data_IF_217080612528
#
_entry.id   IF_217080612528
#
_cell.length_a   1.000
_cell.length_b   1.000
_cell.length_c   1.000
_cell.angle_alpha   90.00
_cell.angle_beta   90.00
_cell.angle_gamma   90.00
#
_symmetry.space_group_name_H-M   'P 1'
#
loop_
_entity.id
_entity.type
_entity.pdbx_description
1 polymer ?
#
# COMPACT_ATOMS: atom_id res chain seq x y z
N UNK A 1 -70.91 -6.85 -20.64
CA UNK A 1 -69.53 -6.70 -20.36
C UNK A 1 -68.51 -7.99 -20.87
N UNK A 2 -67.44 -7.58 -20.90
CA UNK A 2 -66.78 -8.45 -21.82
C UNK A 2 -64.96 -8.27 -20.91
N UNK A 3 -64.51 -9.48 -21.01
CA UNK A 3 -62.96 -9.31 -20.36
C UNK A 3 -62.24 -8.98 -21.68
N UNK A 4 -60.57 -8.08 -21.29
CA UNK A 4 -59.54 -8.33 -22.19
C UNK A 4 -58.50 -8.28 -21.35
N UNK A 5 -57.04 -9.07 -22.03
CA UNK A 5 -55.98 -9.40 -22.04
C UNK A 5 -54.92 -8.27 -22.01
N UNK A 6 -53.85 -7.99 -21.79
CA UNK A 6 -52.95 -6.97 -22.05
C UNK A 6 -52.81 -7.23 -23.35
N UNK A 7 -52.84 -5.93 -24.27
CA UNK A 7 -52.98 -5.96 -25.77
C UNK A 7 -53.88 -6.49 -26.85
N UNK A 8 -55.17 -6.91 -25.72
CA UNK A 8 -55.99 -7.18 -26.33
C UNK A 8 -57.20 -6.27 -26.87
N UNK A 9 -57.57 -6.19 -27.84
CA UNK A 9 -58.58 -5.83 -28.17
C UNK A 9 -60.30 -6.13 -28.35
N UNK A 10 -61.33 -4.56 -28.64
CA UNK A 10 -62.80 -5.51 -29.04
C UNK A 10 -62.83 -4.45 -29.80
N UNK A 11 -63.95 -4.55 -31.07
CA UNK A 11 -64.69 -3.41 -31.75
C UNK A 11 -66.08 -4.26 -31.65
N UNK A 12 -67.39 -3.00 -31.73
CA UNK A 12 -68.18 -2.76 -31.02
C UNK A 12 -68.93 -2.82 -33.11
N UNK A 13 -69.66 -3.27 -34.24
CA UNK A 13 -70.17 -3.32 -34.97
C UNK A 13 -71.65 -2.51 -34.99
N UNK A 14 -71.99 -2.21 -35.72
CA UNK A 14 -73.84 -1.88 -36.32
C UNK A 14 -74.18 -0.77 -35.29
N UNK A 15 -73.59 -0.08 -34.73
CA UNK A 15 -74.43 1.08 -33.86
C UNK A 15 -74.69 1.84 -34.88
N UNK A 16 -76.29 2.48 -34.06
CA UNK A 16 -76.96 3.54 -34.60
C UNK A 16 -75.74 5.08 -34.65
N UNK A 17 -76.19 5.42 -36.06
CA UNK A 17 -75.25 6.96 -35.49
C UNK A 17 -76.34 8.09 -34.77
N UNK A 18 -74.78 8.87 -34.39
CA UNK A 18 -75.69 10.29 -33.45
C UNK A 18 -76.40 9.64 -31.91
N UNK A 19 -76.19 8.31 -31.57
CA UNK A 19 -76.10 8.05 -30.58
C UNK A 19 -74.74 8.77 -29.46
N UNK A 20 -74.82 8.80 -27.98
CA UNK A 20 -73.72 9.19 -27.37
C UNK A 20 -73.32 7.63 -26.22
N UNK A 21 -71.90 7.41 -26.49
CA UNK A 21 -71.58 6.06 -25.66
C UNK A 21 -70.50 6.51 -24.44
N UNK A 22 -70.29 5.77 -23.76
CA UNK A 22 -69.65 5.53 -22.65
C UNK A 22 -69.15 4.27 -22.56
N UNK A 23 -67.57 3.73 -22.68
CA UNK A 23 -67.40 3.00 -21.78
C UNK A 23 -66.51 2.65 -20.30
N UNK A 24 -66.46 2.24 -19.65
CA UNK A 24 -65.94 1.99 -18.39
C UNK A 24 -65.23 0.94 -17.89
N UNK A 25 -64.31 0.54 -17.34
CA UNK A 25 -63.41 -0.48 -17.12
C UNK A 25 -63.76 -1.02 -15.54
N UNK A 26 -64.06 -2.17 -15.71
CA UNK A 26 -64.84 -2.37 -14.51
C UNK A 26 -63.49 -3.22 -13.45
N UNK A 27 -63.44 -2.84 -11.97
CA UNK A 27 -62.31 -2.74 -11.14
C UNK A 27 -61.18 -2.05 -11.30
N UNK A 28 -61.49 -0.90 -11.68
CA UNK A 28 -60.64 0.22 -12.27
C UNK A 28 -59.73 0.37 -11.38
N UNK A 29 -58.23 0.47 -11.10
CA UNK A 29 -57.93 1.22 -9.63
C UNK A 29 -57.60 0.41 -8.75
N UNK A 30 -58.12 -0.99 -8.90
CA UNK A 30 -57.13 -2.27 -7.83
C UNK A 30 -56.39 -3.28 -8.07
N UNK A 31 -56.17 -3.71 -7.25
CA UNK A 31 -54.76 -4.54 -6.84
C UNK A 31 -53.35 -3.78 -7.24
N UNK A 32 -53.16 -2.42 -6.99
CA UNK A 32 -52.18 -1.73 -7.28
C UNK A 32 -52.05 -1.05 -8.54
N UNK A 33 -53.08 -1.34 -9.29
CA UNK A 33 -53.01 -0.91 -10.97
C UNK A 33 -53.91 0.79 -10.33
N UNK A 34 -53.14 1.75 -12.09
CA UNK A 34 -53.78 2.76 -11.87
C UNK A 34 -54.62 2.73 -13.45
N UNK A 35 -55.71 2.45 -13.58
CA UNK A 35 -56.14 3.17 -14.87
C UNK A 35 -56.54 4.29 -15.84
N UNK A 36 -56.06 4.21 -16.58
CA UNK A 36 -56.34 5.58 -17.73
C UNK A 36 -57.19 5.30 -18.92
N UNK A 37 -58.24 6.49 -18.65
CA UNK A 37 -58.46 5.49 -20.12
C UNK A 37 -58.72 7.08 -20.66
N UNK A 38 -58.91 6.81 -22.51
CA UNK A 38 -58.96 8.10 -23.39
C UNK A 38 -60.08 7.75 -24.14
N UNK A 39 -60.84 8.58 -24.78
CA UNK A 39 -61.64 8.30 -25.57
C UNK A 39 -63.43 7.63 -25.27
N UNK A 40 -63.10 7.40 -24.14
CA UNK A 40 -63.83 6.91 -22.74
C UNK A 40 -65.36 7.09 -23.16
N UNK A 41 -65.75 8.32 -23.71
CA UNK A 41 -67.08 8.43 -23.86
C UNK A 41 -66.80 9.42 -25.34
N UNK A 42 -68.24 9.51 -26.18
CA UNK A 42 -68.41 10.47 -27.47
C UNK A 42 -69.15 9.97 -27.92
N UNK A 43 -69.80 10.59 -29.16
CA UNK A 43 -71.04 10.15 -29.90
C UNK A 43 -70.32 9.64 -31.45
N UNK A 44 -71.40 8.53 -31.70
CA UNK A 44 -71.11 7.72 -32.89
C UNK A 44 -71.38 8.22 -34.11
N UNK A 45 -70.12 8.53 -34.82
CA UNK A 45 -70.43 9.57 -36.31
C UNK A 45 -70.12 8.32 -37.45
N UNK A 46 -71.11 8.44 -38.66
CA UNK A 46 -71.51 7.52 -39.69
C UNK A 46 -70.24 7.36 -40.06
N UNK A 47 -69.60 5.93 -40.26
CA UNK A 47 -68.72 6.05 -40.94
C UNK A 47 -67.13 5.98 -40.31
N UNK A 48 -67.31 6.03 -38.79
CA UNK A 48 -66.15 6.56 -38.37
C UNK A 48 -65.90 5.65 -37.21
N UNK A 49 -65.03 4.80 -37.11
CA UNK A 49 -64.75 4.26 -35.82
C UNK A 49 -64.23 5.02 -34.43
N UNK A 50 -64.49 5.08 -33.67
CA UNK A 50 -64.51 5.26 -32.57
C UNK A 50 -63.51 4.53 -31.45
N UNK A 51 -62.16 5.32 -31.12
CA UNK A 51 -61.30 4.67 -30.43
C UNK A 51 -61.26 4.76 -29.45
N UNK A 52 -61.11 3.98 -28.30
CA UNK A 52 -61.30 3.25 -26.44
C UNK A 52 -59.68 3.10 -26.36
N UNK A 53 -59.39 3.46 -25.72
CA UNK A 53 -57.90 3.07 -25.30
C UNK A 53 -57.68 3.08 -23.93
N UNK A 54 -57.82 2.48 -22.95
CA UNK A 54 -56.95 2.21 -21.52
C UNK A 54 -56.06 1.74 -21.48
N UNK A 55 -55.13 1.82 -20.54
CA UNK A 55 -54.33 1.93 -20.00
C UNK A 55 -53.97 1.40 -18.63
N UNK A 56 -53.35 0.38 -18.20
CA UNK A 56 -53.37 -0.20 -16.65
C UNK A 56 -52.07 -0.34 -16.13
N UNK A 57 -51.93 1.06 -15.20
CA UNK A 57 -49.96 1.00 -14.99
C UNK A 57 -50.02 0.22 -13.40
N UNK A 58 -48.98 -0.64 -13.00
CA UNK A 58 -48.70 -0.98 -11.41
C UNK A 58 -47.43 -0.46 -11.40
N UNK A 59 -47.52 0.56 -10.55
CA UNK A 59 -46.18 1.16 -10.28
C UNK A 59 -45.76 -0.05 -9.43
N UNK A 60 -44.38 -0.16 -9.52
CA UNK A 60 -43.50 -1.10 -8.88
C UNK A 60 -43.36 0.02 -7.76
N UNK A 61 -43.47 -0.41 -6.58
CA UNK A 61 -43.33 0.25 -5.18
C UNK A 61 -41.89 1.43 -5.57
N UNK A 62 -41.85 2.19 -5.12
CA UNK A 62 -40.95 3.04 -5.05
C UNK A 62 -39.90 2.07 -3.75
N UNK A 63 -38.29 1.73 -4.12
CA UNK A 63 -37.64 1.08 -3.43
C UNK A 63 -37.16 2.45 -2.76
N UNK A 64 -37.76 1.40 -1.62
CA UNK A 64 -37.26 2.37 0.09
C UNK A 64 -36.28 2.64 -0.04
N UNK A 65 -36.33 4.47 0.17
CA UNK A 65 -35.20 5.28 0.38
C UNK A 65 -33.70 4.15 1.42
N UNK A 66 -32.73 4.49 1.45
CA UNK A 66 -31.68 4.00 2.17
C UNK A 66 -32.11 3.77 3.75
N UNK A 67 -32.43 2.96 4.15
CA UNK A 67 -32.81 3.09 6.20
C UNK A 67 -31.79 3.84 6.40
N UNK A 68 -32.11 4.75 7.27
CA UNK A 68 -31.86 5.71 8.14
C UNK A 68 -30.92 4.92 9.04
N UNK A 69 -31.44 3.81 9.20
CA UNK A 69 -30.74 2.94 10.53
C UNK A 69 -29.74 1.85 9.86
N UNK A 70 -29.27 1.96 8.71
CA UNK A 70 -28.55 1.66 7.82
C UNK A 70 -26.84 2.46 7.62
N UNK A 71 -25.90 1.24 7.52
CA UNK A 71 -24.88 2.16 7.11
C UNK A 71 -23.62 1.24 5.79
N UNK A 72 -22.95 2.32 5.38
CA UNK A 72 -21.91 1.62 4.21
C UNK A 72 -21.08 1.14 5.20
N UNK A 73 -20.73 -0.21 5.11
CA UNK A 73 -19.01 -0.45 4.99
C UNK A 73 -18.16 -0.41 4.01
N UNK A 74 -16.97 0.04 4.05
CA UNK A 74 -15.64 -0.29 2.88
C UNK A 74 -14.88 -0.73 3.48
N UNK A 75 -14.35 -1.79 2.10
CA UNK A 75 -13.00 -2.20 2.73
C UNK A 75 -11.68 -1.38 1.65
N UNK A 76 -10.41 -1.24 1.54
CA UNK A 76 -9.27 -1.45 0.60
C UNK A 76 -8.40 -1.81 1.73
N UNK A 77 -7.64 -2.72 -0.12
CA UNK A 77 -6.84 -3.20 0.35
C UNK A 77 -5.39 -2.41 -0.06
N UNK A 78 -4.47 -2.22 0.58
CA UNK A 78 -3.43 -1.97 0.20
C UNK A 78 -1.90 -2.53 0.44
N UNK A 79 -0.98 -2.09 -0.73
CA UNK A 79 0.10 -3.28 -0.35
C UNK A 79 1.42 -2.18 -0.11
N UNK A 80 2.45 -2.63 1.16
CA UNK A 80 3.66 -1.93 0.56
C UNK A 80 5.09 -2.91 0.88
N UNK A 81 5.89 -2.08 -0.71
CA UNK A 81 6.54 -3.25 -1.09
C UNK A 81 8.06 -2.50 -0.68
N UNK A 82 8.41 -2.27 0.13
CA UNK A 82 9.49 -1.90 -0.38
C UNK A 82 10.87 -2.62 -0.43
N UNK A 83 10.82 -3.93 -0.81
CA UNK A 83 12.06 -4.23 -1.45
C UNK A 83 11.86 -4.84 -3.16
N UNK A 84 10.36 -4.21 -3.51
CA UNK A 84 10.13 -4.52 -4.70
C UNK A 84 9.43 -5.95 -4.96
N UNK A 85 9.33 -6.47 -4.15
CA UNK A 85 7.95 -7.89 -4.09
C UNK A 85 7.24 -7.62 -4.36
N UNK A 86 6.60 -8.56 -5.02
CA UNK A 86 5.29 -9.16 -5.64
C UNK A 86 3.96 -9.03 -4.78
N UNK A 87 2.77 -8.15 -5.01
CA UNK A 87 1.61 -8.24 -4.31
C UNK A 87 0.82 -9.75 -5.23
N UNK A 88 0.08 -10.19 -4.13
CA UNK A 88 -0.53 -11.52 -4.48
C UNK A 88 -1.83 -11.18 -5.09
N UNK A 89 -1.85 -11.67 -6.58
CA UNK A 89 -3.62 -11.69 -7.32
C UNK A 89 -4.57 -11.10 -6.80
N UNK A 90 -4.96 -12.11 -5.44
CA UNK A 90 -6.17 -11.66 -4.92
C UNK A 90 -5.81 -12.15 -3.50
N UNK A 91 -6.81 -11.54 -2.53
CA UNK A 91 -6.70 -11.78 -1.29
C UNK A 91 -8.35 -11.81 -0.96
N UNK A 92 -8.22 -12.61 -0.01
CA UNK A 92 -9.87 -13.33 0.49
C UNK A 92 -10.12 -11.82 2.04
N UNK A 93 -11.46 -11.58 2.08
CA UNK A 93 -11.65 -10.75 2.83
C UNK A 93 -12.96 -11.01 3.57
N UNK A 94 -13.36 -11.10 4.84
CA UNK A 94 -14.44 -11.82 5.79
C UNK A 94 -14.66 -10.94 6.56
N UNK A 95 -15.95 -10.14 6.05
CA UNK A 95 -16.94 -9.32 6.86
C UNK A 95 -17.63 -10.10 8.13
N UNK A 96 -17.34 -9.50 9.30
CA UNK A 96 -18.11 -9.85 10.84
C UNK A 96 -18.99 -8.90 11.29
N UNK A 97 -20.33 -9.64 11.46
CA UNK A 97 -21.44 -9.13 12.62
C UNK A 97 -21.05 -9.49 13.98
N UNK A 98 -21.22 -8.62 14.59
CA UNK A 98 -20.47 -9.18 16.40
C UNK A 98 -19.75 -10.13 16.50
N UNK A 99 -18.87 -10.19 15.61
CA UNK A 99 -17.56 -11.41 15.75
C UNK A 99 -18.40 -12.34 15.35
N UNK A 100 -18.53 -12.75 14.46
CA UNK A 100 -19.92 -14.02 13.42
C UNK A 100 -19.35 -13.20 11.82
N UNK A 101 -18.83 -14.38 10.83
CA UNK A 101 -18.84 -14.58 9.76
C UNK A 101 -20.28 -13.94 9.32
N UNK A 102 -20.12 -12.77 8.48
CA UNK A 102 -20.99 -12.78 7.72
C UNK A 102 -21.10 -12.83 6.19
N UNK A 103 -19.51 -12.49 5.62
CA UNK A 103 -19.82 -12.18 4.00
C UNK A 103 -18.37 -12.31 4.16
N UNK A 104 -17.99 -12.96 2.59
CA UNK A 104 -16.36 -13.26 2.05
C UNK A 104 -16.82 -12.33 0.65
N UNK A 105 -15.65 -11.72 0.35
CA UNK A 105 -15.56 -10.60 -0.51
C UNK A 105 -13.90 -11.61 -1.26
N UNK A 106 -13.45 -11.35 -2.26
CA UNK A 106 -12.59 -11.03 -3.20
C UNK A 106 -11.72 -10.16 -3.42
N UNK A 107 -10.88 -9.41 -3.01
CA UNK A 107 -10.32 -8.23 -3.61
C UNK A 107 -8.87 -8.95 -4.70
N UNK A 108 -8.99 -7.90 -5.51
CA UNK A 108 -7.92 -8.10 -6.55
C UNK A 108 -7.66 -7.00 -7.49
N UNK A 109 -6.77 -6.69 -8.67
CA UNK A 109 -6.77 -5.53 -8.99
C UNK A 109 -7.82 -5.37 -9.81
N UNK A 110 -8.52 -6.34 -10.30
CA UNK A 110 -9.84 -5.95 -11.09
C UNK A 110 -10.49 -5.09 -10.60
N UNK A 111 -10.93 -5.14 -9.17
CA UNK A 111 -12.14 -4.20 -8.23
C UNK A 111 -10.93 -3.32 -7.84
N UNK A 112 -9.75 -2.74 -8.12
CA UNK A 112 -9.25 -1.95 -8.04
C UNK A 112 -8.75 -2.18 -5.98
N UNK A 113 -8.60 -3.03 -5.90
CA UNK A 113 -8.76 -3.71 -3.93
C UNK A 113 -9.58 -2.96 -3.40
N UNK A 114 -10.54 -3.12 -3.92
CA UNK A 114 -11.92 -2.21 -3.10
C UNK A 114 -13.30 -2.64 -3.45
N UNK A 115 -14.05 -3.03 -2.10
CA UNK A 115 -15.34 -3.63 -1.88
C UNK A 115 -16.17 -2.55 -0.96
N UNK A 116 -17.76 -2.49 -1.31
CA UNK A 116 -18.33 -1.81 -0.27
C UNK A 116 -19.53 -2.26 -0.33
N UNK A 117 -20.14 -3.30 1.28
CA UNK A 117 -20.88 -3.71 1.41
C UNK A 117 -22.18 -1.88 2.29
N UNK A 118 -23.39 -2.43 1.11
CA UNK A 118 -24.01 -1.28 1.41
C UNK A 118 -25.33 -1.95 2.56
N UNK A 119 -26.25 -0.40 2.77
CA UNK A 119 -26.98 -0.44 3.77
C UNK A 119 -27.25 -1.63 4.61
N UNK A 120 -26.61 -1.91 5.54
CA UNK A 120 -26.00 -2.69 6.76
C UNK A 120 -26.60 -1.99 8.16
N UNK A 121 -27.16 -2.84 8.75
CA UNK A 121 -27.94 -2.60 9.76
C UNK A 121 -26.97 -1.66 10.50
N UNK A 122 -26.79 -0.18 11.42
CA UNK A 122 -26.32 0.38 12.43
C UNK A 122 -25.91 -0.44 13.92
N UNK A 123 -26.81 -1.07 14.05
CA UNK A 123 -27.11 -1.62 15.05
C UNK A 123 -25.99 -2.79 15.73
N UNK A 124 -25.01 -3.06 14.97
CA UNK A 124 -24.40 -4.31 14.62
C UNK A 124 -23.16 -3.84 14.80
N UNK A 125 -21.91 -4.66 15.87
CA UNK A 125 -20.65 -4.30 15.58
C UNK A 125 -20.14 -5.08 13.79
N UNK A 126 -19.44 -3.75 13.26
CA UNK A 126 -18.75 -4.62 11.62
C UNK A 126 -17.46 -4.75 12.11
N UNK A 127 -16.50 -5.81 11.73
CA UNK A 127 -15.26 -5.49 11.84
C UNK A 127 -14.52 -6.89 10.23
N UNK A 128 -13.75 -6.28 10.06
CA UNK A 128 -12.79 -6.74 9.10
C UNK A 128 -11.91 -7.46 8.96
N UNK A 129 -11.19 -8.20 8.35
CA UNK A 129 -10.26 -9.41 8.53
C UNK A 129 -9.68 -10.44 7.33
N UNK A 130 -8.47 -10.01 6.71
CA UNK A 130 -8.11 -10.96 5.84
C UNK A 130 -7.75 -12.48 6.66
N UNK A 131 -8.48 -12.96 6.00
CA UNK A 131 -8.26 -14.45 6.32
C UNK A 131 -6.99 -15.47 5.96
N UNK A 132 -6.12 -14.43 4.97
CA UNK A 132 -5.16 -15.66 4.83
C UNK A 132 -4.43 -14.60 3.91
N UNK A 133 -3.09 -14.44 5.06
CA UNK A 133 -1.98 -12.85 5.16
C UNK A 133 -0.95 -14.16 3.92
N UNK A 134 -1.16 -13.60 2.97
CA UNK A 134 0.47 -13.95 2.13
C UNK A 134 1.48 -14.23 2.59
N UNK A 135 2.00 -14.98 2.57
CA UNK A 135 3.81 -15.56 2.60
C UNK A 135 4.89 -14.27 2.77
N UNK A 136 5.77 -14.26 3.84
CA UNK A 136 6.52 -12.91 2.87
C UNK A 136 5.82 -11.50 3.92
N UNK A 137 4.60 -11.27 3.73
CA UNK A 137 3.83 -9.86 4.47
C UNK A 137 3.96 -10.01 6.13
N UNK A 138 3.29 -9.12 6.77
CA UNK A 138 2.91 -8.98 7.90
C UNK A 138 1.28 -7.83 7.37
N UNK A 139 0.09 -8.39 7.98
CA UNK A 139 -1.10 -7.45 7.75
C UNK A 139 -1.23 -6.57 9.20
N UNK A 140 -1.58 -5.47 8.93
CA UNK A 140 -2.41 -4.36 9.52
C UNK A 140 -3.61 -4.09 9.43
N UNK A 141 -5.21 -4.15 10.06
CA UNK A 141 -5.81 -3.42 9.88
C UNK A 141 -6.32 -1.70 10.48
N UNK A 142 -6.59 -1.16 9.68
CA UNK A 142 -6.76 0.48 9.96
C UNK A 142 -8.18 0.91 9.89
N UNK A 143 -9.08 1.26 10.81
CA UNK A 143 -10.33 1.71 10.66
C UNK A 143 -10.44 3.27 10.27
N UNK A 144 -11.02 3.99 9.34
CA UNK A 144 -11.32 5.65 9.10
C UNK A 144 -12.97 5.52 8.95
N UNK A 145 -13.65 5.90 10.08
CA UNK A 145 -15.02 5.90 9.86
C UNK A 145 -15.66 4.83 9.63
N UNK A 146 -16.08 4.08 8.89
CA UNK A 146 -17.25 2.90 8.05
C UNK A 146 -16.13 2.50 7.02
N UNK A 147 -14.91 2.91 6.67
CA UNK A 147 -13.41 2.07 6.03
C UNK A 147 -12.76 1.70 6.71
N UNK A 148 -12.45 0.20 6.19
CA UNK A 148 -11.37 -0.73 6.64
C UNK A 148 -10.52 -0.57 5.60
N UNK A 149 -8.82 -0.07 5.93
CA UNK A 149 -8.12 0.00 5.33
C UNK A 149 -6.97 -1.27 5.99
N UNK A 150 -7.07 -2.40 5.15
CA UNK A 150 -6.02 -3.76 5.17
C UNK A 150 -4.68 -3.07 4.51
N UNK A 151 -4.16 -3.35 5.42
CA UNK A 151 -2.14 -3.39 4.57
C UNK A 151 -1.82 -4.30 4.71
N UNK A 152 -0.52 -4.80 3.75
CA UNK A 152 0.10 -5.68 3.75
C UNK A 152 1.48 -5.31 3.52
N UNK A 153 2.35 -5.54 4.33
CA UNK A 153 3.82 -4.73 4.38
C UNK A 153 4.92 -6.02 3.93
N UNK A 154 5.52 -5.70 3.19
CA UNK A 154 6.32 -7.10 2.95
C UNK A 154 7.54 -6.99 4.10
N UNK A 155 8.19 -8.18 4.60
CA UNK A 155 9.15 -8.44 5.75
C UNK A 155 10.25 -8.60 4.77
N UNK A 156 11.42 -7.36 4.79
CA UNK A 156 12.17 -7.14 4.17
C UNK A 156 12.79 -8.47 4.50
N UNK A 157 13.71 -8.51 3.11
CA UNK A 157 15.00 -9.88 2.89
C UNK A 157 15.79 -9.31 3.60
N UNK A 158 16.47 -10.22 4.36
CA UNK A 158 18.06 -9.97 5.40
C UNK A 158 18.96 -9.65 4.01
N UNK A 159 19.77 -8.83 4.65
CA UNK A 159 21.13 -8.71 3.75
C UNK A 159 21.46 -9.91 3.34
N UNK A 160 21.99 -10.16 2.19
CA UNK A 160 22.80 -11.33 1.98
C UNK A 160 24.18 -11.23 2.90
N UNK A 161 24.87 -12.40 3.47
CA UNK A 161 25.75 -12.33 4.32
C UNK A 161 26.86 -11.89 3.10
N UNK A 162 28.36 -10.93 3.56
CA UNK A 162 28.54 -11.01 2.75
C UNK A 162 29.49 -12.06 2.01
N UNK A 163 30.24 -12.18 1.16
CA UNK A 163 30.89 -13.14 0.43
C UNK A 163 32.05 -13.54 0.93
N UNK A 164 32.40 -14.59 2.07
CA UNK A 164 34.05 -14.58 2.83
C UNK A 164 35.13 -13.88 1.05
N UNK A 165 35.60 -13.72 1.61
CA UNK A 165 37.00 -13.00 0.54
C UNK A 165 37.60 -14.33 0.36
N UNK A 166 37.54 -14.60 -0.61
CA UNK A 166 38.53 -16.23 -0.93
C UNK A 166 39.95 -15.66 0.02
N UNK A 167 40.37 -17.27 0.38
CA UNK A 167 41.33 -17.27 1.20
C UNK A 167 42.59 -16.29 0.32
N UNK A 168 43.54 -15.79 0.20
CA UNK A 168 44.74 -15.76 -0.68
C UNK A 168 45.31 -17.08 -1.00
N UNK A 169 45.76 -17.28 -2.28
CA UNK A 169 46.48 -18.43 -2.71
C UNK A 169 47.93 -18.60 -2.10
N UNK A 170 48.50 -19.78 -1.48
CA UNK A 170 49.61 -20.04 -0.70
C UNK A 170 50.44 -19.47 -1.86
N UNK A 171 51.70 -18.22 -1.24
CA UNK A 171 52.26 -17.93 -1.91
C UNK A 171 53.14 -19.42 -2.43
N UNK A 172 54.10 -18.88 -3.65
CA UNK A 172 55.14 -19.96 -4.42
C UNK A 172 56.11 -20.25 -3.29
N UNK A 173 56.43 -21.35 -3.31
CA UNK A 173 57.77 -22.01 -2.68
C UNK A 173 58.78 -21.18 -3.07
N UNK A 174 59.38 -20.45 -2.34
CA UNK A 174 60.39 -19.60 -2.30
C UNK A 174 61.41 -20.89 -3.77
N UNK A 175 61.95 -20.09 -4.93
CA UNK A 175 63.15 -20.68 -5.74
C UNK A 175 64.18 -21.06 -5.13
N UNK A 176 64.92 -22.50 -4.41
CA UNK A 176 65.85 -22.85 -4.20
C UNK A 176 66.87 -21.93 -4.94
N UNK A 177 68.19 -21.10 -4.34
CA UNK A 177 69.04 -20.15 -4.47
C UNK A 177 70.29 -20.95 -5.47
N UNK A 178 70.08 -20.86 -6.84
CA UNK A 178 71.31 -21.64 -7.03
C UNK A 178 72.76 -21.66 -6.60
N UNK A 179 73.34 -22.94 -6.44
CA UNK A 179 74.15 -23.02 -5.91
C UNK A 179 75.65 -22.22 -5.95
N UNK A 180 76.25 -21.71 -4.76
CA UNK A 180 77.25 -20.17 -4.90
C UNK A 180 78.30 -20.87 -5.76
N UNK A 181 78.84 -20.23 -6.66
CA UNK A 181 79.75 -20.72 -7.65
C UNK A 181 80.95 -20.99 -6.71
N UNK A 182 81.64 -21.88 -7.03
CA UNK A 182 82.83 -22.34 -6.00
C UNK A 182 84.00 -21.14 -6.39
N UNK A 183 84.25 -20.35 -5.42
CA UNK A 183 85.31 -19.60 -5.09
C UNK A 183 86.82 -19.99 -5.72
N UNK A 184 87.03 -19.32 -7.02
CA UNK A 184 88.52 -19.36 -7.67
C UNK A 184 89.51 -19.75 -6.57
N UNK A 185 90.50 -21.22 -6.85
CA UNK A 185 91.60 -21.16 -5.77
C UNK A 185 92.32 -19.75 -5.47
N UNK A 186 92.45 -19.70 -4.33
CA UNK A 186 93.16 -18.06 -3.81
C UNK A 186 94.68 -17.85 -4.41
N UNK A 187 94.87 -17.18 -5.07
CA UNK A 187 96.32 -17.23 -5.45
C UNK A 187 97.15 -17.19 -4.36
N UNK A 188 98.58 -18.03 -4.49
CA UNK A 188 99.58 -18.04 -3.42
C UNK A 188 99.84 -16.97 -3.55
N UNK A 189 99.92 -16.23 -2.17
CA UNK A 189 100.48 -15.19 -1.14
C UNK A 189 102.02 -15.25 -1.65
N UNK A 190 102.36 -13.94 -2.51
CA UNK A 190 103.90 -13.78 -2.41
C UNK A 190 104.33 -13.22 -1.13
N UNK A 191 105.59 -13.76 -0.85
CA UNK A 191 106.57 -14.14 0.24
C UNK A 191 106.68 -12.69 0.61
N UNK A 192 106.40 -12.20 2.16
CA UNK A 192 106.50 -11.17 2.65
C UNK A 192 107.73 -10.23 2.56
N UNK A 193 108.58 -9.91 2.54
CA UNK A 193 109.53 -8.91 2.87
C UNK A 193 109.72 -8.62 4.25
N UNK A 194 110.38 -9.08 4.84
CA UNK A 194 110.96 -9.11 6.41
C UNK A 194 110.44 -7.14 7.18
N UNK A 195 109.55 -7.68 8.09
CA UNK A 195 109.21 -5.90 8.62
C UNK A 195 111.00 -5.44 9.14
N UNK A 196 110.88 -4.35 9.26
CA UNK A 196 111.61 -3.43 9.96
C UNK A 196 111.34 -3.28 11.28
N UNK A 197 111.88 -3.15 12.61
CA UNK A 197 111.75 -3.18 14.07
C UNK A 197 110.98 -1.62 14.64
N UNK A 198 110.05 -2.18 15.21
CA UNK A 198 109.26 -0.98 15.65
C UNK A 198 109.37 -0.20 17.05
N UNK A 199 109.69 1.48 16.92
CA UNK A 199 109.75 2.27 17.81
C UNK A 199 108.86 2.23 18.96
N UNK A 200 109.33 2.42 20.62
CA UNK A 200 108.35 2.60 21.50
C UNK A 200 107.62 3.60 21.64
N UNK A 201 106.32 3.78 21.95
CA UNK A 201 105.18 5.04 22.25
C UNK A 201 105.26 5.27 23.88
N UNK A 202 105.89 6.43 24.42
CA UNK A 202 105.54 6.84 25.77
C UNK A 202 104.02 7.12 25.85
N UNK A 203 103.82 7.31 27.01
CA UNK A 203 102.69 7.26 28.28
C UNK A 203 102.28 8.85 28.69
N UNK A 204 100.87 8.82 28.47
CA UNK A 204 101.01 10.09 30.02
C UNK A 204 99.46 9.69 29.98
N UNK A 205 99.01 9.42 31.41
CA UNK A 205 98.95 10.10 32.18
C UNK A 205 97.19 10.51 32.45
N UNK A 206 96.67 9.83 32.92
CA UNK A 206 94.75 10.66 33.62
C UNK A 206 94.91 11.18 34.93
N UNK A 207 93.95 12.14 34.40
CA UNK A 207 93.70 13.12 35.49
C UNK A 207 92.35 13.22 35.50
N UNK A 208 91.67 12.51 36.51
CA UNK A 208 90.13 13.03 36.81
C UNK A 208 90.24 13.74 38.21
N UNK A 209 89.32 14.89 38.00
CA UNK A 209 88.35 15.44 39.15
C UNK A 209 87.50 14.90 39.64
N UNK A 210 87.38 14.87 40.80
CA UNK A 210 85.57 14.34 42.02
C UNK A 210 85.03 15.71 41.72
N UNK A 211 83.39 15.37 41.36
CA UNK A 211 82.38 16.34 42.00
C UNK A 211 82.28 16.85 43.64
N UNK A 212 81.52 17.55 44.24
CA UNK A 212 80.50 18.41 43.93
C UNK A 212 80.00 19.84 44.60
N UNK A 213 79.27 20.68 44.31
CA UNK A 213 78.71 21.77 45.17
C UNK A 213 77.61 21.61 46.36
N UNK A 214 77.86 21.88 46.64
CA UNK A 214 76.71 22.35 47.77
C UNK A 214 75.41 22.90 47.26
N UNK A 215 74.13 22.06 47.54
CA UNK A 215 72.72 22.68 47.07
C UNK A 215 72.23 22.91 47.87
N UNK A 216 71.26 24.35 47.56
CA UNK A 216 70.70 24.94 48.19
C UNK A 216 68.99 24.21 48.19
N UNK A 217 68.85 23.75 49.88
CA UNK A 217 67.44 23.96 49.91
C UNK A 217 66.17 25.07 50.22
N UNK A 218 65.24 25.11 49.58
CA UNK A 218 63.93 25.75 49.72
C UNK A 218 62.65 24.35 49.64
N UNK A 219 62.13 23.46 50.42
CA UNK A 219 61.05 22.85 49.73
C UNK A 219 59.88 23.86 49.00
N UNK A 220 59.52 23.55 47.80
CA UNK A 220 58.25 24.31 47.28
C UNK A 220 57.12 23.48 47.42
N UNK A 221 55.91 23.71 48.12
CA UNK A 221 54.57 22.84 48.33
C UNK A 221 53.84 22.40 47.17
N UNK A 222 53.67 20.83 47.35
CA UNK A 222 53.24 20.45 46.30
C UNK A 222 51.58 20.72 46.13
N UNK A 223 51.43 21.28 44.89
CA UNK A 223 50.41 21.87 43.97
C UNK A 223 49.19 20.42 44.22
N UNK A 224 48.10 20.61 44.52
CA UNK A 224 46.91 20.26 44.83
C UNK A 224 46.08 19.44 43.57
N UNK A 225 46.10 18.04 43.82
CA UNK A 225 45.41 17.31 42.08
C UNK A 225 44.66 17.90 42.06
N UNK A 226 44.11 18.45 40.77
CA UNK A 226 43.13 18.44 40.64
C UNK A 226 41.81 17.57 40.16
N UNK A 227 40.91 18.05 40.97
CA UNK A 227 39.62 16.85 40.83
C UNK A 227 39.47 16.53 39.70
N UNK A 228 39.51 15.41 39.04
CA UNK A 228 38.73 14.43 37.69
C UNK A 228 37.48 15.62 37.41
N UNK A 229 36.89 15.90 36.16
CA UNK A 229 35.74 16.06 35.80
C UNK A 229 34.64 14.98 35.96
N UNK A 230 33.62 14.69 36.71
CA UNK A 230 32.70 13.78 36.53
C UNK A 230 32.38 13.45 35.09
N UNK A 231 31.74 12.65 34.94
CA UNK A 231 31.58 12.00 33.56
C UNK A 231 30.01 12.50 32.99
N UNK A 232 30.01 13.06 32.09
CA UNK A 232 28.84 13.94 31.47
C UNK A 232 27.64 12.83 31.40
N UNK A 233 26.85 12.59 31.44
CA UNK A 233 25.56 11.77 31.81
C UNK A 233 24.94 11.84 30.12
N UNK A 234 24.95 10.52 29.42
CA UNK A 234 24.29 10.39 28.51
C UNK A 234 22.95 11.08 27.91
N UNK A 235 22.94 11.76 26.70
CA UNK A 235 21.60 12.26 26.28
C UNK A 235 20.49 11.50 26.10
N UNK A 236 19.45 11.57 26.94
CA UNK A 236 18.09 11.00 27.05
C UNK A 236 17.89 10.74 25.17
N UNK A 237 17.63 9.70 24.53
CA UNK A 237 17.03 9.53 23.68
C UNK A 237 15.91 10.44 23.36
N UNK A 238 15.75 11.23 22.63
CA UNK A 238 14.30 12.34 22.07
C UNK A 238 13.54 11.20 21.73
N UNK A 239 12.23 11.30 22.34
CA UNK A 239 10.97 10.60 21.88
C UNK A 239 10.98 11.59 20.54
N UNK A 240 10.38 10.60 19.67
CA UNK A 240 10.22 11.58 18.06
C UNK A 240 8.63 12.14 18.76
N UNK A 241 9.24 13.38 18.26
CA UNK A 241 8.06 14.26 18.10
C UNK A 241 7.27 13.98 16.19
N UNK A 242 6.25 13.36 16.31
CA UNK A 242 5.67 13.45 15.04
C UNK A 242 4.66 14.55 14.93
N UNK A 243 5.13 15.34 14.53
CA UNK A 243 4.37 16.85 14.49
C UNK A 243 5.14 17.83 13.85
N UNK A 244 5.27 17.96 12.21
CA UNK A 244 5.31 18.85 11.64
C UNK A 244 6.01 18.20 10.28
N UNK A 245 5.09 18.50 9.02
CA UNK A 245 5.25 18.13 7.83
C UNK A 245 6.15 18.88 6.71
N UNK A 246 6.83 18.34 6.10
CA UNK A 246 8.10 18.70 4.58
C UNK A 246 7.74 17.71 3.73
N UNK A 247 7.85 18.16 2.63
CA UNK A 247 7.00 18.04 1.21
C UNK A 247 7.77 16.55 0.68
N UNK A 248 7.30 15.32 0.30
CA UNK A 248 7.74 14.51 -1.18
C UNK A 248 6.40 14.43 -2.04
N UNK A 249 6.72 15.45 -2.64
CA UNK A 249 5.57 15.05 -3.93
C UNK A 249 6.54 14.41 -4.93
N UNK A 250 6.02 13.76 -5.44
CA UNK A 250 6.76 13.08 -7.00
C UNK A 250 6.65 11.58 -7.02
N UNK A 251 5.58 10.95 -6.90
CA UNK A 251 5.07 10.19 -7.95
C UNK A 251 3.84 9.36 -7.89
N UNK A 252 3.18 9.92 -8.59
CA UNK A 252 1.57 10.22 -8.88
C UNK A 252 1.71 9.18 -10.75
N UNK A 253 1.61 8.07 -10.41
CA UNK A 253 1.36 7.42 -11.83
C UNK A 253 0.59 5.63 -11.25
N UNK A 254 -0.29 5.22 -12.01
CA UNK A 254 -1.05 5.65 -12.33
C UNK A 254 -2.73 5.17 -12.40
N UNK A 255 -3.80 5.18 -11.80
CA UNK A 255 -5.23 4.97 -12.20
C UNK A 255 -5.99 6.04 -12.14
N UNK A 256 -6.01 6.78 -12.73
CA UNK A 256 -7.54 7.32 -13.39
C UNK A 256 -7.64 8.73 -12.42
N UNK A 257 -7.53 9.78 -13.00
CA UNK A 257 -7.99 10.96 -12.60
C UNK A 257 -9.43 11.47 -13.72
N UNK A 258 -10.56 11.37 -13.28
CA UNK A 258 -11.84 11.62 -13.34
C UNK A 258 -12.64 12.66 -12.92
N UNK A 259 -12.15 14.14 -12.08
CA UNK A 259 -13.28 14.89 -11.91
C UNK A 259 -13.79 15.95 -12.42
N UNK A 260 -15.03 15.55 -13.24
CA UNK A 260 -15.82 16.47 -13.43
C UNK A 260 -17.32 16.10 -13.02
N UNK A 261 -17.95 16.90 -12.33
CA UNK A 261 -19.41 17.21 -12.09
C UNK A 261 -20.38 17.22 -13.06
N UNK A 262 -21.93 15.73 -13.07
CA UNK A 262 -22.94 16.18 -13.06
C UNK A 262 -23.74 14.97 -12.32
N UNK A 263 -24.97 15.30 -11.18
CA UNK A 263 -25.79 16.16 -11.45
C UNK A 263 -26.89 16.00 -12.38
N UNK A 264 -27.86 15.45 -12.20
CA UNK A 264 -29.16 14.52 -12.92
C UNK A 264 -28.83 14.16 -14.39
N UNK A 265 -29.32 12.70 -14.50
CA UNK A 265 -30.01 12.37 -15.80
C UNK A 265 -29.86 10.69 -16.37
N UNK A 266 -30.71 9.57 -15.34
CA UNK A 266 -31.22 9.08 -15.51
C UNK A 266 -32.73 9.25 -16.14
N UNK A 267 -33.05 9.46 -17.29
CA UNK A 267 -33.96 10.18 -18.49
C UNK A 267 -33.64 9.56 -19.46
N UNK A 268 -34.45 8.87 -19.85
CA UNK A 268 -34.94 9.10 -21.93
C UNK A 268 -33.72 8.10 -22.29
N UNK A 269 -33.83 6.96 -23.01
CA UNK A 269 -34.26 6.72 -24.16
C UNK A 269 -34.04 4.97 -24.03
N UNK A 270 -35.67 5.20 -24.12
CA UNK A 270 -36.73 3.83 -25.09
C UNK A 270 -37.76 5.02 -25.65
N UNK A 271 -37.04 5.72 -26.63
CA UNK A 271 -38.29 6.52 -27.61
C UNK A 271 -37.10 6.88 -28.50
N UNK A 272 -37.91 6.37 -30.10
CA UNK A 272 -37.13 6.58 -31.35
C UNK A 272 -36.76 4.97 -32.01
N UNK A 273 -37.73 4.53 -32.46
CA UNK A 273 -37.94 4.35 -33.94
C UNK A 273 -39.30 5.23 -34.56
N UNK A 274 -38.85 5.63 -35.05
CA UNK A 274 -39.53 7.11 -36.22
C UNK A 274 -40.71 6.26 -37.11
N UNK A 275 -41.57 6.69 -37.25
CA UNK A 275 -42.42 6.95 -38.56
C UNK A 275 -42.23 6.10 -39.44
N UNK A 276 -43.56 5.73 -39.83
CA UNK A 276 -44.28 5.23 -41.34
C UNK A 276 -45.70 4.81 -40.75
#
# INVERSE_FOLDING_TARGET
>A
SFALKHGESKTASGLPVDITYTVVEQEADQDGYTTTATGAGGTITKDVTAEVNFTNTKEDDPEPGPDPDSVDIAVQKVWKLDDGGAAADSVTVTLYRDGKEYDTVNLNAQNGWRHTWYDLSDRYSWTVEETVVPEGFTMTVNQQGHTFIIVNDDIPSKPDEPDVPDTPDKPDEPDIPDDPDIPDEPDVPDVPDTPDEPDIPDDPDTNIPDEPAPGDNVPRDPDTPDTPDEPDQPDEPGLPQTGQQWLLAGLLAAAGAALVVTGLWYKTRYRGKHEA
#
